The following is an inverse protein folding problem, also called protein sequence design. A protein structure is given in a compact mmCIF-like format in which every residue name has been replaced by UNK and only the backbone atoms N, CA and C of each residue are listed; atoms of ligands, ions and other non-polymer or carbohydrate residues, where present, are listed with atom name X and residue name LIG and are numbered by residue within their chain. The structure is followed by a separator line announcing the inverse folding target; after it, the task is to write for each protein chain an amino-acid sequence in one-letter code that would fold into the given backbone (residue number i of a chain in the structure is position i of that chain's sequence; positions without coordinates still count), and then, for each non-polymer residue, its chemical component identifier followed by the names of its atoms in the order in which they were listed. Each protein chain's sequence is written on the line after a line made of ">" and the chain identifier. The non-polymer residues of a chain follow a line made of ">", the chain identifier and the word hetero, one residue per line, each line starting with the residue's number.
data_IF_403164214791
#
_entry.id   IF_403164214791
#
_cell.length_a   1.000
_cell.length_b   1.000
_cell.length_c   1.000
_cell.angle_alpha   90.00
_cell.angle_beta   90.00
_cell.angle_gamma   90.00
#
_symmetry.space_group_name_H-M   'P 1'
#
loop_
_entity.id
_entity.type
_entity.pdbx_description
1 polymer ?
#
# COMPACT_ATOMS: atom_id res chain seq x y z
N UNK A 1 -23.07 35.53 -1.09
CA UNK A 1 -22.83 34.97 -1.72
C UNK A 1 -22.40 34.72 -2.63
N UNK A 2 -21.14 34.37 -2.31
CA UNK A 2 -19.79 35.05 -3.48
C UNK A 2 -19.74 33.33 -4.42
N UNK A 3 -19.96 33.32 -5.57
CA UNK A 3 -19.34 31.91 -6.23
C UNK A 3 -18.18 31.80 -6.51
N UNK A 4 -16.80 32.75 -5.83
CA UNK A 4 -15.94 31.81 -5.64
C UNK A 4 -16.08 30.51 -4.19
N UNK A 5 -16.53 31.32 -3.33
CA UNK A 5 -16.57 29.91 -2.47
C UNK A 5 -17.38 28.65 -3.28
N UNK A 6 -18.29 28.95 -3.90
CA UNK A 6 -19.03 27.35 -5.04
C UNK A 6 -18.08 26.63 -5.65
N UNK A 7 -16.84 27.80 -6.40
CA UNK A 7 -15.90 26.96 -6.65
C UNK A 7 -14.55 26.28 -5.83
N UNK A 8 -14.52 27.03 -4.68
CA UNK A 8 -13.27 26.50 -3.88
C UNK A 8 -13.56 25.03 -2.95
N UNK A 9 -15.26 25.18 -3.18
CA UNK A 9 -15.90 24.19 -2.37
C UNK A 9 -15.19 23.11 -2.96
N UNK A 10 -16.15 23.52 -4.87
CA UNK A 10 -16.08 21.97 -5.31
C UNK A 10 -14.85 21.34 -5.72
N UNK A 11 -14.03 22.45 -5.93
CA UNK A 11 -12.26 21.43 -5.89
C UNK A 11 -11.89 21.44 -4.91
N UNK A 12 -12.44 22.04 -3.50
CA UNK A 12 -11.74 20.89 -2.49
C UNK A 12 -12.28 19.29 -2.17
N UNK A 13 -13.89 19.11 -2.74
CA UNK A 13 -14.32 17.84 -2.44
C UNK A 13 -13.47 17.00 -3.61
N UNK A 14 -12.83 17.38 -4.85
CA UNK A 14 -12.26 16.87 -5.82
C UNK A 14 -10.85 16.35 -5.22
N UNK A 15 -10.21 16.99 -4.46
CA UNK A 15 -8.67 17.12 -3.89
C UNK A 15 -9.09 15.71 -2.54
N UNK A 16 -10.35 16.60 -1.97
CA UNK A 16 -10.49 15.24 -0.84
C UNK A 16 -10.63 14.11 -1.43
N UNK A 17 -11.46 13.43 -2.42
CA UNK A 17 -11.87 12.21 -3.08
C UNK A 17 -10.42 12.18 -3.70
N UNK A 18 -9.40 12.15 -4.73
CA UNK A 18 -7.95 12.17 -5.09
C UNK A 18 -7.49 11.88 -3.86
N UNK A 19 -6.61 12.63 -2.84
CA UNK A 19 -6.11 12.41 -1.41
C UNK A 19 -6.59 10.75 -1.17
N UNK A 20 -8.13 10.85 -0.71
CA UNK A 20 -8.13 9.55 0.20
C UNK A 20 -8.11 8.39 -1.22
N UNK A 21 -8.01 8.46 -2.39
CA UNK A 21 -7.99 7.14 -2.79
C UNK A 21 -6.63 6.72 -3.03
N UNK A 22 -5.25 8.16 -3.23
CA UNK A 22 -4.13 7.95 -3.14
C UNK A 22 -3.65 7.35 -1.83
N UNK A 23 -4.09 8.08 -0.58
CA UNK A 23 -4.33 7.37 0.85
C UNK A 23 -4.25 5.86 0.83
N UNK A 24 -5.69 5.68 0.33
CA UNK A 24 -6.25 3.80 0.35
C UNK A 24 -5.21 3.29 -0.49
N UNK A 25 -4.63 3.62 -1.73
CA UNK A 25 -4.19 2.76 -2.47
C UNK A 25 -2.52 2.32 -1.89
N UNK A 26 -1.63 3.36 -1.10
CA UNK A 26 -0.34 3.66 -0.51
C UNK A 26 -0.71 2.66 0.98
N UNK A 27 -1.55 2.71 1.10
CA UNK A 27 -1.98 1.93 3.05
C UNK A 27 -2.21 0.68 2.70
N UNK A 28 -2.74 0.20 1.32
CA UNK A 28 -2.77 -1.69 0.48
C UNK A 28 -1.55 -2.28 0.44
N UNK A 29 -0.90 -0.90 -0.48
CA UNK A 29 0.57 -1.36 -0.98
C UNK A 29 1.71 -1.67 0.44
N UNK A 30 1.52 -0.93 1.30
CA UNK A 30 2.46 -1.17 2.31
C UNK A 30 1.99 -2.36 3.13
N UNK A 31 0.48 -2.83 3.27
CA UNK A 31 0.13 -3.63 4.22
C UNK A 31 0.95 -4.82 3.05
N UNK A 32 0.12 -5.35 1.56
CA UNK A 32 1.53 -6.63 1.03
C UNK A 32 2.66 -6.13 1.09
N UNK A 33 3.34 -5.70 1.08
CA UNK A 33 4.88 -5.25 1.11
C UNK A 33 5.22 -6.14 2.12
N UNK A 34 4.29 -5.87 3.74
CA UNK A 34 4.71 -6.17 4.59
C UNK A 34 4.60 -7.96 4.96
N UNK A 35 3.46 -7.73 4.29
CA UNK A 35 3.02 -9.32 4.02
C UNK A 35 4.01 -10.10 3.50
N UNK A 36 4.55 -9.46 2.27
CA UNK A 36 5.98 -10.06 1.20
C UNK A 36 6.96 -10.13 1.82
N UNK A 37 7.54 -9.04 2.83
CA UNK A 37 8.82 -9.48 3.90
C UNK A 37 7.89 -10.08 4.76
N UNK A 38 7.35 -10.53 5.57
CA UNK A 38 7.02 -11.54 6.29
C UNK A 38 7.09 -12.71 5.83
N UNK A 39 6.53 -13.35 4.22
CA UNK A 39 6.88 -14.51 3.51
C UNK A 39 8.08 -14.66 3.13
N UNK A 40 8.99 -13.51 2.77
CA UNK A 40 10.56 -13.74 2.29
C UNK A 40 11.19 -13.86 3.71
N UNK A 41 11.04 -13.14 4.95
CA UNK A 41 11.80 -14.01 6.02
C UNK A 41 11.55 -15.50 6.28
N UNK A 42 10.28 -16.11 6.40
CA UNK A 42 10.04 -17.25 6.12
C UNK A 42 10.86 -17.92 4.99
N UNK A 43 11.03 -17.90 3.69
CA UNK A 43 11.88 -18.31 3.05
C UNK A 43 13.35 -18.55 3.54
N UNK A 44 13.81 -17.45 3.75
CA UNK A 44 15.10 -17.44 4.03
C UNK A 44 15.83 -17.93 5.16
N UNK A 45 14.36 -18.18 6.38
CA UNK A 45 14.84 -19.20 7.39
C UNK A 45 14.85 -20.57 7.30
N UNK A 46 14.32 -21.14 5.81
CA UNK A 46 14.28 -22.25 6.10
C UNK A 46 15.32 -22.81 5.26
N UNK A 47 16.11 -23.26 6.17
CA UNK A 47 17.36 -24.35 6.56
C UNK A 47 17.18 -25.44 5.19
N UNK A 48 18.16 -25.40 4.10
CA UNK A 48 18.85 -26.35 3.78
C UNK A 48 17.88 -27.87 3.19
N UNK A 49 16.81 -27.59 2.20
CA UNK A 49 15.90 -28.53 1.22
C UNK A 49 17.20 -28.80 0.24
N UNK A 50 18.52 -28.01 0.25
CA UNK A 50 19.34 -28.45 -0.60
C UNK A 50 20.32 -29.68 0.01
N UNK A 51 20.27 -29.72 1.37
CA UNK A 51 21.09 -30.32 2.23
C UNK A 51 20.79 -32.05 2.21
N UNK A 52 19.40 -32.25 1.77
CA UNK A 52 18.97 -33.54 2.05
C UNK A 52 18.84 -34.35 0.63
N UNK A 53 19.07 -33.51 -0.57
CA UNK A 53 19.50 -34.53 -1.58
C UNK A 53 20.85 -34.99 -1.77
N UNK A 54 21.96 -34.68 -0.86
CA UNK A 54 23.33 -34.96 -0.77
C UNK A 54 23.64 -35.64 -0.26
N UNK A 55 22.98 -36.78 1.21
CA UNK A 55 23.02 -37.43 1.72
C UNK A 55 23.21 -38.70 1.89
#
# INVERSE_FOLDING_TARGET
>A
MSYQNYVVAAYAVFVIVLTWDYVATKLQIRRELRGARLRASREAARPGKDAELSR
#
